data_IF_373547436510
#
_entry.id   IF_373547436510
#
_cell.length_a   1.000
_cell.length_b   1.000
_cell.length_c   1.000
_cell.angle_alpha   90.00
_cell.angle_beta   90.00
_cell.angle_gamma   90.00
#
_symmetry.space_group_name_H-M   'P 1'
#
loop_
_entity.id
_entity.type
_entity.pdbx_description
1 polymer ?
#
# COMPACT_ATOMS: atom_id res chain seq x y z
N UNK A 1 -0.62 -9.55 6.96
CA UNK A 1 -1.76 -9.11 6.05
C UNK A 1 -3.06 -8.49 7.13
N UNK A 2 -3.42 -9.13 8.30
CA UNK A 2 -4.59 -8.89 8.73
C UNK A 2 -4.05 -7.21 9.55
N UNK A 3 -2.80 -7.55 9.87
CA UNK A 3 -1.86 -5.61 11.57
C UNK A 3 -1.71 -4.85 10.06
N UNK A 4 -2.02 -5.00 8.58
CA UNK A 4 -2.15 -3.91 7.72
C UNK A 4 -3.33 -3.14 7.46
N UNK A 5 -4.57 -3.69 7.59
CA UNK A 5 -5.66 -3.50 8.21
C UNK A 5 -6.07 -2.77 9.50
N UNK A 6 -5.60 -3.38 10.48
CA UNK A 6 -6.07 -2.69 11.45
C UNK A 6 -4.80 -1.75 12.21
N UNK A 7 -3.94 -1.70 11.58
CA UNK A 7 -2.94 -0.52 12.07
C UNK A 7 -3.54 0.94 11.78
N UNK A 8 -4.34 0.86 10.31
CA UNK A 8 -4.91 1.65 9.65
C UNK A 8 -6.46 2.07 9.06
N UNK A 9 -7.46 1.58 9.94
CA UNK A 9 -8.72 1.63 9.86
C UNK A 9 -9.02 3.19 10.12
N UNK A 10 -9.51 3.92 9.32
CA UNK A 10 -10.16 5.49 9.23
C UNK A 10 -8.55 6.59 9.17
N UNK A 11 -8.05 6.13 8.83
CA UNK A 11 -6.72 6.90 8.27
C UNK A 11 -6.36 7.77 7.18
N UNK A 12 -6.76 7.13 5.98
CA UNK A 12 -6.75 7.29 4.31
C UNK A 12 -7.65 7.78 3.98
N UNK A 13 -8.95 7.10 4.36
CA UNK A 13 -9.94 7.44 3.40
C UNK A 13 -10.13 7.43 2.21
N UNK A 14 -9.55 6.04 1.51
CA UNK A 14 -9.29 5.49 0.32
C UNK A 14 -9.19 4.33 0.02
N UNK A 15 -9.14 3.68 -1.23
CA UNK A 15 -8.98 2.57 -1.71
C UNK A 15 -7.90 2.58 -2.19
N UNK A 16 -6.63 1.41 -1.70
CA UNK A 16 -4.98 1.18 -1.93
C UNK A 16 -5.03 0.10 -2.55
N UNK A 17 -4.34 -0.58 -3.83
CA UNK A 17 -4.06 -1.69 -4.22
C UNK A 17 -2.54 -1.72 -4.55
N UNK A 18 -2.02 -3.36 -4.19
CA UNK A 18 -0.47 -3.08 -4.11
C UNK A 18 -0.89 -4.32 -5.34
N UNK A 19 -0.15 -4.05 -6.53
CA UNK A 19 0.34 -4.70 -7.39
C UNK A 19 1.37 -5.51 -7.16
N UNK A 20 1.63 -6.66 -7.06
CA UNK A 20 2.72 -7.84 -7.26
C UNK A 20 3.16 -7.99 -8.56
N UNK A 21 3.65 -9.05 -8.67
CA UNK A 21 4.19 -9.62 -10.15
C UNK A 21 3.21 -11.17 -10.31
N UNK A 22 2.92 -11.89 -9.30
CA UNK A 22 2.22 -12.47 -8.98
C UNK A 22 0.93 -12.69 -8.05
N UNK A 23 0.26 -11.17 -8.21
CA UNK A 23 -0.78 -11.30 -7.61
C UNK A 23 -1.56 -9.29 -7.20
N UNK A 24 -2.10 -9.07 -6.88
CA UNK A 24 -2.62 -7.91 -6.20
C UNK A 24 -3.56 -7.95 -4.93
N UNK A 25 -3.60 -7.09 -3.88
CA UNK A 25 -4.19 -6.72 -2.70
C UNK A 25 -4.67 -5.06 -2.72
N UNK A 26 -6.01 -5.37 -2.52
CA UNK A 26 -6.64 -4.27 -2.41
C UNK A 26 -7.66 -3.82 -1.18
N UNK A 27 -6.95 -2.56 -0.68
CA UNK A 27 -7.53 -2.19 0.93
C UNK A 27 -8.15 -0.93 0.39
N UNK A 28 -9.74 -1.17 0.91
CA UNK A 28 -11.05 -0.34 1.07
C UNK A 28 -10.89 -0.05 2.61
N UNK A 29 -10.13 1.17 2.67
CA UNK A 29 -10.33 2.11 3.96
C UNK A 29 -11.95 3.02 3.72
N UNK A 30 -12.18 2.94 2.96
CA UNK A 30 -13.56 4.17 2.90
C UNK A 30 -14.29 3.26 3.49
N UNK A 31 -14.75 2.14 3.92
CA UNK A 31 -15.71 1.67 5.05
C UNK A 31 -15.52 1.32 6.16
N UNK A 32 -16.05 1.10 7.09
CA UNK A 32 -15.89 0.65 8.68
C UNK A 32 -16.70 -0.42 8.81
N UNK A 33 -15.90 -1.72 9.42
CA UNK A 33 -14.35 -1.77 8.95
C UNK A 33 -13.70 -1.82 7.84
N UNK A 34 -12.15 -1.75 7.92
CA UNK A 34 -11.27 -1.58 6.59
C UNK A 34 -11.78 -3.14 6.03
N UNK A 35 -12.46 -3.60 4.71
CA UNK A 35 -11.89 -4.32 4.30
C UNK A 35 -10.39 -4.84 3.01
N UNK A 36 -9.85 -5.87 3.08
CA UNK A 36 -9.06 -6.37 2.29
C UNK A 36 -9.66 -7.74 1.13
N UNK A 37 -9.00 -7.50 -0.14
CA UNK A 37 -9.50 -8.70 -0.86
C UNK A 37 -8.18 -8.90 -2.19
N UNK A 38 -8.35 -9.73 -2.74
CA UNK A 38 -7.41 -10.05 -3.65
C UNK A 38 -8.03 -9.76 -5.32
N UNK A 39 -8.82 -8.70 -4.99
CA UNK A 39 -9.82 -8.23 -6.30
C UNK A 39 -9.16 -7.48 -7.11
N UNK A 40 -8.77 -7.89 -8.31
CA UNK A 40 -7.92 -6.19 -9.25
C UNK A 40 -9.17 -5.31 -9.59
N UNK A 41 -9.55 -5.11 -8.66
CA UNK A 41 -10.70 -3.85 -9.30
C UNK A 41 -9.89 -2.29 -9.06
N UNK A 42 -10.78 -1.14 -9.21
CA UNK A 42 -9.97 -0.33 -9.05
C UNK A 42 -9.31 0.57 -7.95
N UNK A 43 -8.81 1.14 -7.74
CA UNK A 43 -8.06 2.14 -6.56
C UNK A 43 -7.64 3.26 -6.53
N UNK A 44 -7.71 3.92 -5.64
CA UNK A 44 -7.51 5.57 -5.90
C UNK A 44 -6.08 5.65 -5.96
N UNK A 45 -4.75 5.03 -5.18
CA UNK A 45 -3.89 4.68 -5.43
C UNK A 45 -3.47 3.44 -5.72
N UNK A 46 -2.66 2.87 -6.55
CA UNK A 46 -1.95 1.66 -6.90
C UNK A 46 0.06 1.66 -6.75
N UNK A 47 0.10 0.86 -5.75
CA UNK A 47 1.41 0.68 -5.77
C UNK A 47 2.09 -0.74 -6.62
N UNK A 48 3.11 -0.52 -7.45
CA UNK A 48 3.63 -1.49 -7.85
C UNK A 48 4.79 -1.64 -6.88
N UNK A 49 5.09 -3.47 -6.58
CA UNK A 49 6.29 -3.08 -5.86
C UNK A 49 6.67 -4.62 -5.71
N UNK A 50 7.79 -4.93 -5.72
CA UNK A 50 8.15 -6.42 -5.93
C UNK A 50 7.75 -7.57 -4.30
N UNK A 51 7.64 -8.40 -4.01
CA UNK A 51 7.59 -9.40 -2.29
C UNK A 51 8.75 -8.88 -2.04
N UNK A 52 10.03 -9.10 -2.36
CA UNK A 52 10.88 -8.65 -1.97
C UNK A 52 11.30 -7.27 -0.84
N UNK A 53 11.22 -6.22 -2.07
CA UNK A 53 11.27 -4.94 -1.30
C UNK A 53 9.58 -4.21 -0.46
N UNK A 54 8.74 -5.20 -0.50
CA UNK A 54 7.46 -4.86 0.35
C UNK A 54 8.15 -5.80 1.64
N UNK A 55 8.72 -6.74 1.59
CA UNK A 55 9.25 -7.45 2.98
C UNK A 55 10.22 -6.49 3.63
N UNK A 56 10.75 -5.71 2.67
CA UNK A 56 11.99 -5.24 3.54
C UNK A 56 10.89 -4.06 3.86
N UNK A 57 9.88 -3.29 3.46
CA UNK A 57 9.74 -2.33 3.98
C UNK A 57 8.65 -2.73 5.30
N UNK A 58 8.06 -3.55 5.49
CA UNK A 58 7.58 -4.16 6.55
C UNK A 58 8.54 -4.20 7.33
N UNK A 59 9.60 -5.07 7.16
CA UNK A 59 10.75 -5.35 8.33
C UNK A 59 11.44 -3.91 8.60
N UNK A 60 11.16 -2.91 8.31
CA UNK A 60 12.00 -1.53 8.58
C UNK A 60 13.29 -1.59 8.01
N UNK A 61 13.53 -2.86 7.12
CA UNK A 61 14.68 -2.88 6.78
C UNK A 61 14.77 -1.56 5.16
N UNK A 62 14.33 -1.35 4.66
CA UNK A 62 13.81 0.17 3.55
C UNK A 62 12.78 0.62 4.18
N UNK A 63 12.63 1.38 3.67
CA UNK A 63 11.93 3.43 4.24
C UNK A 63 11.18 3.22 2.97
N UNK A 64 10.14 3.62 2.68
CA UNK A 64 9.30 3.40 1.53
C UNK A 64 9.51 4.60 0.81
N UNK A 65 9.79 5.61 1.65
CA UNK A 65 10.51 7.01 0.55
C UNK A 65 11.79 6.22 -0.30
N UNK A 66 12.73 5.76 0.25
CA UNK A 66 13.75 5.26 -0.65
C UNK A 66 13.35 4.23 -1.69
N UNK A 67 12.59 3.85 -0.95
CA UNK A 67 12.00 2.65 -2.05
C UNK A 67 11.08 3.02 -3.46
N UNK A 68 10.77 4.42 -3.35
CA UNK A 68 10.05 5.10 -4.48
C UNK A 68 11.24 5.65 -5.59
N UNK A 69 12.13 6.35 -4.79
CA UNK A 69 13.31 7.37 -5.10
C UNK A 69 14.23 6.65 -5.75
N UNK A 70 14.04 5.43 -5.33
CA UNK A 70 15.17 4.39 -6.08
C UNK A 70 14.38 3.49 -7.19
N UNK A 71 13.31 3.56 -7.64
CA UNK A 71 12.20 3.25 -8.43
C UNK A 71 11.85 1.81 -8.33
N UNK A 72 12.03 1.41 -7.03
CA UNK A 72 12.00 0.12 -6.32
C UNK A 72 10.50 0.31 -6.04
N UNK A 73 9.94 0.77 -5.65
CA UNK A 73 8.26 1.00 -5.98
C UNK A 73 7.88 2.41 -6.65
N UNK A 74 6.59 1.68 -7.60
CA UNK A 74 6.26 2.48 -8.33
C UNK A 74 5.04 2.75 -7.58
N UNK A 75 4.55 4.48 -7.87
CA UNK A 75 2.79 4.58 -7.33
C UNK A 75 2.33 5.03 -8.73
N UNK A 76 1.02 5.14 -8.57
CA UNK A 76 0.24 5.53 -9.85
C UNK A 76 -1.16 5.81 -8.90
N UNK A 77 -1.70 7.05 -9.38
CA UNK A 77 -2.73 7.42 -8.77
C UNK A 77 -2.47 8.87 -7.87
N UNK A 78 -3.53 9.00 -6.97
CA UNK A 78 -2.73 10.63 -5.85
C UNK A 78 -2.07 10.08 -5.03
N UNK A 79 -1.18 10.65 -5.15
CA UNK A 79 0.62 10.89 -4.86
C UNK A 79 0.08 11.46 -3.35
N UNK A 80 -1.14 12.28 -2.89
CA UNK A 80 -1.20 12.76 -1.68
C UNK A 80 -1.41 11.74 -0.66
N UNK A 81 -2.20 10.33 -1.47
CA UNK A 81 -2.67 9.24 -0.38
C UNK A 81 -1.36 8.49 -0.58
N UNK A 82 -0.45 8.18 -1.89
CA UNK A 82 0.72 7.54 -1.48
C UNK A 82 1.43 8.22 -0.09
N UNK A 83 1.58 9.42 -0.01
CA UNK A 83 2.30 10.30 1.15
C UNK A 83 1.34 9.87 2.53
N UNK A 84 0.49 10.04 2.29
CA UNK A 84 -0.29 8.95 3.80
C UNK A 84 0.38 8.22 3.99
N UNK A 85 0.22 6.96 3.14
CA UNK A 85 0.92 5.59 3.26
C UNK A 85 2.00 5.79 3.27
N UNK A 86 2.72 6.51 3.51
CA UNK A 86 4.70 6.23 3.37
C UNK A 86 4.34 6.56 5.22
N UNK A 87 3.85 7.25 5.77
CA UNK A 87 4.08 8.02 7.00
C UNK A 87 3.34 6.78 8.02
N UNK A 88 2.65 5.76 7.45
CA UNK A 88 2.21 4.71 7.94
C UNK A 88 3.27 3.48 8.37
N UNK A 89 4.09 3.30 7.07
CA UNK A 89 5.51 2.20 7.19
C UNK A 89 6.44 2.37 7.96
N UNK A 90 6.83 4.47 8.23
CA UNK A 90 7.92 4.37 9.00
C UNK A 90 7.88 4.42 10.00
#
# INVERSE_FOLDING_TARGET
MNELATLNAGKIDAKIKFEFSDGCVLIDDTTSPPTISNENNDADCVIEINNENFSEILNKKMSSMSAFMTGKMKIKGEMTIAMKLSSLFD
#
